data_IF_465981323339
#
_entry.id   IF_465981323339
#
_cell.length_a   1.000
_cell.length_b   1.000
_cell.length_c   1.000
_cell.angle_alpha   90.00
_cell.angle_beta   90.00
_cell.angle_gamma   90.00
#
_symmetry.space_group_name_H-M   'P 1'
#
loop_
_entity.id
_entity.type
_entity.pdbx_description
1 polymer ?
#
# COMPACT_ATOMS: atom_id res chain seq x y z
N UNK A 1 7.77 -12.81 12.03
CA UNK A 1 7.30 -11.58 11.66
C UNK A 1 8.13 -10.94 10.18
N UNK A 2 7.24 -10.58 10.05
CA UNK A 2 7.70 -10.01 8.01
C UNK A 2 8.61 -8.77 8.59
N UNK A 3 10.11 -8.90 8.30
CA UNK A 3 10.52 -7.30 8.83
C UNK A 3 10.79 -7.04 7.20
N UNK A 4 10.44 -7.52 6.27
CA UNK A 4 9.99 -6.73 4.76
C UNK A 4 9.06 -6.96 4.14
N UNK A 5 8.13 -6.35 3.02
CA UNK A 5 7.17 -6.89 2.11
C UNK A 5 8.09 -6.79 0.80
N UNK A 6 7.24 -8.29 0.88
CA UNK A 6 7.54 -8.73 -1.00
C UNK A 6 6.49 -7.81 -2.00
N UNK A 7 7.58 -7.10 -2.96
CA UNK A 7 7.01 -6.08 -3.91
C UNK A 7 7.00 -6.34 -5.44
N UNK A 8 5.74 -6.43 -6.18
CA UNK A 8 6.23 -6.12 -7.24
C UNK A 8 6.61 -4.46 -7.48
N UNK A 9 7.54 -4.59 -8.71
CA UNK A 9 7.99 -3.07 -9.07
C UNK A 9 7.89 -2.90 -10.50
N UNK A 10 7.82 -1.98 -10.82
CA UNK A 10 7.75 -1.38 -12.54
C UNK A 10 8.66 0.10 -12.32
N UNK A 11 9.79 -0.64 -13.66
CA UNK A 11 10.52 1.11 -13.76
C UNK A 11 9.64 1.91 -14.56
N UNK A 12 10.04 3.31 -14.37
CA UNK A 12 9.32 4.21 -15.95
C UNK A 12 9.99 4.29 -16.83
N UNK A 13 9.06 4.34 -17.82
CA UNK A 13 9.33 4.11 -19.26
C UNK A 13 10.09 5.44 -19.83
N UNK A 14 10.22 6.42 -19.17
CA UNK A 14 11.56 7.52 -19.20
C UNK A 14 12.70 6.54 -19.04
N UNK A 15 12.91 5.79 -18.32
CA UNK A 15 14.57 5.52 -17.40
C UNK A 15 14.66 6.21 -16.20
N UNK A 16 13.74 7.50 -15.96
CA UNK A 16 14.01 8.20 -14.96
C UNK A 16 12.64 8.44 -14.09
N UNK A 17 13.23 7.79 -12.50
CA UNK A 17 12.26 8.00 -11.47
C UNK A 17 12.17 9.52 -11.30
N UNK A 18 11.12 9.96 -11.08
CA UNK A 18 10.42 11.51 -10.26
C UNK A 18 9.27 11.28 -10.14
N UNK A 19 8.68 10.48 -9.67
CA UNK A 19 7.54 9.90 -8.59
C UNK A 19 7.36 8.65 -8.33
N UNK A 20 7.06 8.22 -7.14
CA UNK A 20 6.29 6.81 -6.90
C UNK A 20 5.41 6.78 -6.65
N UNK A 21 4.78 5.89 -7.31
CA UNK A 21 3.06 5.18 -6.50
C UNK A 21 3.58 3.97 -6.14
N UNK A 22 2.65 4.03 -5.04
CA UNK A 22 2.45 2.87 -3.95
C UNK A 22 0.97 2.03 -4.23
N UNK A 23 1.05 0.78 -4.82
CA UNK A 23 -0.25 0.25 -4.69
C UNK A 23 -0.56 -0.60 -3.12
N UNK A 24 -1.70 -0.02 -2.38
CA UNK A 24 -2.26 -0.51 -1.35
C UNK A 24 -3.37 -1.58 -1.60
N UNK A 25 -3.14 -3.10 -1.56
CA UNK A 25 -4.21 -4.12 -2.31
C UNK A 25 -5.55 -4.36 -1.02
N UNK A 26 -6.50 -4.47 -1.42
CA UNK A 26 -8.20 -4.53 -0.50
C UNK A 26 -7.67 -6.09 0.47
N UNK A 27 -8.26 -6.16 1.62
CA UNK A 27 -8.58 -7.52 2.04
C UNK A 27 -8.89 -8.76 1.69
N UNK A 28 -8.27 -9.52 1.46
CA UNK A 28 -7.92 -10.98 1.12
C UNK A 28 -7.32 -10.80 -0.38
N UNK A 29 -6.78 -9.39 -1.30
CA UNK A 29 -6.53 -9.67 -2.48
C UNK A 29 -4.73 -9.82 -2.13
N UNK A 30 -3.86 -9.36 -2.87
CA UNK A 30 -2.58 -9.51 -2.80
C UNK A 30 -2.17 -8.12 -3.66
N UNK A 31 -0.16 -8.24 -3.94
CA UNK A 31 0.06 -7.04 -4.78
C UNK A 31 -0.24 -7.02 -6.08
N UNK A 32 -0.32 -8.24 -6.56
CA UNK A 32 -0.84 -8.60 -8.05
C UNK A 32 -2.09 -8.07 -8.65
N UNK A 33 -2.65 -7.82 -7.53
CA UNK A 33 -4.16 -7.40 -8.19
C UNK A 33 -4.20 -5.40 -8.25
N UNK A 34 -3.72 -5.07 -8.09
CA UNK A 34 -3.28 -3.27 -8.24
C UNK A 34 -2.39 -3.21 -9.51
N UNK A 35 -1.16 -4.06 -9.41
CA UNK A 35 -0.23 -3.91 -10.26
C UNK A 35 -0.74 -3.52 -11.48
N UNK A 36 -1.73 -4.49 -12.34
CA UNK A 36 -2.22 -4.63 -13.15
C UNK A 36 -2.37 -2.57 -13.83
N UNK A 37 -2.70 -2.04 -12.60
CA UNK A 37 -2.79 -0.48 -13.18
C UNK A 37 -1.77 0.06 -13.22
N UNK A 38 -0.13 -0.61 -12.82
CA UNK A 38 0.75 0.14 -13.69
C UNK A 38 1.03 0.57 -14.84
N UNK A 39 0.40 -0.98 -16.10
CA UNK A 39 0.65 -0.32 -17.38
C UNK A 39 0.00 0.28 -17.97
N UNK A 40 -1.90 0.83 -17.73
CA UNK A 40 -1.97 1.70 -18.38
C UNK A 40 -1.50 3.60 -18.12
N UNK A 41 -1.06 3.14 -16.51
CA UNK A 41 -0.53 4.16 -15.89
C UNK A 41 0.52 4.59 -16.26
N UNK A 42 1.55 3.28 -16.60
CA UNK A 42 3.06 4.26 -16.99
C UNK A 42 3.11 4.72 -18.70
N UNK A 43 1.29 4.62 -19.30
CA UNK A 43 1.43 5.52 -20.49
C UNK A 43 1.11 6.92 -20.49
N UNK A 44 0.92 7.21 -19.19
CA UNK A 44 0.32 8.61 -19.10
C UNK A 44 1.11 8.88 -18.05
N UNK A 45 1.89 8.57 -17.13
CA UNK A 45 3.13 8.54 -16.35
C UNK A 45 4.21 7.97 -16.23
N UNK A 46 5.26 8.41 -17.36
CA UNK A 46 6.23 8.07 -18.29
C UNK A 46 7.70 7.98 -16.96
N UNK A 47 7.43 8.95 -15.87
CA UNK A 47 8.56 9.03 -15.44
C UNK A 47 8.02 8.51 -13.91
N UNK A 48 6.96 7.78 -13.64
CA UNK A 48 6.60 7.48 -12.23
C UNK A 48 7.28 5.86 -12.22
N UNK A 49 8.06 5.18 -11.46
CA UNK A 49 7.80 4.02 -10.56
C UNK A 49 6.65 3.66 -9.72
N UNK A 50 6.56 2.52 -9.90
CA UNK A 50 5.16 1.59 -9.34
C UNK A 50 5.86 0.99 -8.38
N UNK A 51 5.11 0.47 -7.57
CA UNK A 51 5.69 -0.79 -6.29
C UNK A 51 4.32 -1.09 -5.84
N UNK A 52 4.22 -2.05 -5.47
CA UNK A 52 2.46 -3.15 -5.13
C UNK A 52 3.22 -3.96 -4.41
N UNK A 53 3.25 -3.97 -3.23
CA UNK A 53 3.54 -5.03 -1.81
C UNK A 53 2.26 -5.89 -1.38
N UNK A 54 2.88 -7.08 -1.13
CA UNK A 54 1.57 -7.87 -0.78
C UNK A 54 1.41 -7.46 0.85
N UNK A 55 0.41 -7.23 1.20
CA UNK A 55 0.29 -7.18 2.60
C UNK A 55 0.83 -8.10 3.97
N UNK A 56 1.43 -8.20 4.75
CA UNK A 56 2.31 -8.96 5.46
C UNK A 56 1.65 -9.91 6.57
N UNK A 57 0.43 -10.18 6.34
CA UNK A 57 -0.03 -11.39 6.87
C UNK A 57 -1.25 -12.21 5.87
N UNK A 58 -1.00 -13.62 6.05
CA UNK A 58 -2.25 -14.27 5.82
C UNK A 58 -3.69 -14.00 5.84
N UNK A 59 -4.58 -13.79 4.75
CA UNK A 59 -5.90 -13.17 5.37
C UNK A 59 -6.67 -14.31 6.62
N UNK A 60 -7.38 -13.89 7.63
CA UNK A 60 -7.93 -14.54 8.28
C UNK A 60 -9.05 -15.66 7.38
N UNK A 61 -9.73 -14.69 6.89
CA UNK A 61 -11.30 -14.99 6.14
C UNK A 61 -11.01 -15.90 4.81
N UNK A 62 -10.18 -15.93 4.75
CA UNK A 62 -9.44 -16.59 3.27
C UNK A 62 -8.46 -17.33 3.05
N UNK A 63 -8.48 -18.59 2.14
CA UNK A 63 -7.27 -19.39 2.11
C UNK A 63 -6.53 -18.79 1.42
N UNK A 64 -6.79 -17.75 0.27
CA UNK A 64 -6.00 -17.01 -0.47
C UNK A 64 -5.67 -15.91 -0.02
N UNK A 65 -4.41 -14.80 -0.57
CA UNK A 65 -4.49 -13.82 -0.39
C UNK A 65 -4.13 -13.30 1.03
N UNK A 66 -3.95 -11.97 1.34
CA UNK A 66 -3.17 -10.80 2.14
C UNK A 66 -4.11 -9.91 3.11
N UNK A 67 -3.86 -9.62 3.99
CA UNK A 67 -4.45 -8.15 5.09
C UNK A 67 -3.36 -7.69 5.09
N UNK A 68 -3.61 -6.30 5.28
CA UNK A 68 -3.23 -5.51 6.44
C UNK A 68 -2.95 -5.28 7.77
N UNK A 69 -4.96 -5.33 7.86
CA UNK A 69 -5.00 -6.18 9.36
C UNK A 69 -6.19 -6.80 9.61
N UNK A 70 -6.17 -7.35 10.44
CA UNK A 70 -7.33 -8.54 10.90
C UNK A 70 -9.01 -7.77 10.97
N UNK A 71 -10.24 -7.80 10.66
CA UNK A 71 -11.13 -7.13 10.84
C UNK A 71 -12.40 -8.12 11.87
N UNK A 72 -12.30 -7.73 13.00
CA UNK A 72 -13.05 -8.25 13.99
C UNK A 72 -15.00 -9.07 13.61
N UNK A 73 -14.95 -8.29 12.74
CA UNK A 73 -16.72 -8.49 12.51
C UNK A 73 -16.44 -9.54 11.28
N UNK A 74 -15.44 -10.29 11.17
CA UNK A 74 -15.17 -11.47 9.99
C UNK A 74 -14.55 -12.43 10.21
N UNK A 75 -13.46 -12.38 11.19
CA UNK A 75 -12.65 -13.19 11.42
C UNK A 75 -12.84 -13.84 12.82
N UNK A 76 -13.05 -13.10 14.06
CA UNK A 76 -13.28 -12.95 14.88
C UNK A 76 -11.92 -12.81 16.31
N UNK A 77 -11.64 -12.06 15.36
CA UNK A 77 -10.04 -10.59 16.05
C UNK A 77 -10.48 -9.91 16.72
N UNK A 78 -9.69 -9.55 17.78
CA UNK A 78 -10.25 -8.47 18.56
C UNK A 78 -9.64 -7.35 18.25
N UNK A 79 -10.49 -6.15 18.48
CA UNK A 79 -9.82 -4.90 18.10
C UNK A 79 -8.66 -4.43 18.70
N UNK A 80 -7.60 -5.19 20.03
CA UNK A 80 -6.70 -4.65 20.44
C UNK A 80 -5.76 -5.49 19.37
N UNK A 81 -5.86 -6.82 18.40
CA UNK A 81 -5.19 -7.36 17.33
C UNK A 81 -5.00 -6.80 16.24
N UNK A 82 -6.59 -5.88 15.40
CA UNK A 82 -6.30 -5.21 14.80
C UNK A 82 -5.57 -3.92 14.54
N UNK A 83 -5.72 -3.04 15.95
CA UNK A 83 -4.83 -2.00 16.00
C UNK A 83 -3.15 -2.00 16.40
N UNK A 84 -2.95 -3.56 16.78
CA UNK A 84 -1.64 -4.02 16.90
C UNK A 84 -0.71 -3.80 15.43
N UNK A 85 -2.04 -5.19 14.83
CA UNK A 85 -1.62 -5.25 13.09
C UNK A 85 -1.34 -3.89 12.27
N UNK A 86 -2.51 -3.25 12.28
CA UNK A 86 -2.25 -1.90 11.44
C UNK A 86 -1.60 -1.36 11.85
N UNK A 87 -0.81 -1.10 13.05
CA UNK A 87 0.52 -0.38 13.73
C UNK A 87 1.96 -0.79 12.93
N UNK A 88 1.33 -2.45 12.98
CA UNK A 88 2.96 -2.91 12.41
C UNK A 88 2.89 -3.09 10.62
N UNK A 89 2.01 -2.78 10.26
CA UNK A 89 1.65 -2.45 8.57
C UNK A 89 1.88 -1.09 8.46
N UNK A 90 1.66 -0.50 9.00
CA UNK A 90 1.86 1.03 9.01
C UNK A 90 3.61 1.28 8.95
N UNK A 91 3.86 0.71 9.86
CA UNK A 91 5.80 1.11 9.86
C UNK A 91 6.35 -0.05 8.53
N UNK A 92 5.73 -0.88 8.34
CA UNK A 92 6.74 -1.52 6.99
C UNK A 92 6.45 -0.51 5.71
N UNK A 93 5.12 0.05 5.58
CA UNK A 93 4.89 0.65 4.68
C UNK A 93 5.67 1.85 4.28
N UNK A 94 5.88 2.51 5.70
CA UNK A 94 6.97 4.16 5.69
C UNK A 94 8.03 3.33 5.24
N UNK A 95 8.66 2.36 6.00
CA UNK A 95 10.41 0.82 5.84
C UNK A 95 10.08 1.67 4.08
N UNK A 96 9.33 1.01 3.10
CA UNK A 96 9.25 0.86 2.20
C UNK A 96 9.22 2.21 1.54
N UNK A 97 8.59 3.21 1.84
CA UNK A 97 8.66 4.39 1.29
C UNK A 97 9.88 5.24 1.86
N UNK A 98 10.20 4.93 3.12
CA UNK A 98 11.99 5.40 3.15
C UNK A 98 12.96 5.12 2.27
N UNK A 99 12.86 4.10 1.82
CA UNK A 99 13.61 2.81 1.26
C UNK A 99 13.31 3.37 -0.54
N UNK A 100 12.60 3.51 -0.87
CA UNK A 100 12.24 4.20 -2.18
C UNK A 100 12.23 5.75 -2.53
N UNK A 101 12.60 6.40 -1.09
CA UNK A 101 13.21 8.35 -1.20
C UNK A 101 14.78 7.73 -1.14
N UNK A 102 15.47 6.92 -0.90
CA UNK A 102 16.76 7.04 -0.56
C UNK A 102 17.10 6.49 -1.48
N UNK A 103 16.85 5.13 -2.25
CA UNK A 103 16.92 4.78 -3.63
C UNK A 103 17.44 5.44 -4.74
N UNK A 104 16.32 6.32 -4.72
CA UNK A 104 15.99 7.02 -5.83
C UNK A 104 16.20 9.11 -5.96
N UNK A 105 16.66 8.95 -4.60
CA UNK A 105 16.93 10.55 -4.01
C UNK A 105 15.35 11.14 -3.98
N UNK A 106 13.88 10.94 -3.58
CA UNK A 106 13.19 11.56 -3.72
C UNK A 106 12.67 12.23 -2.32
N UNK A 107 11.86 13.24 -2.50
CA UNK A 107 11.08 13.98 -0.92
C UNK A 107 9.62 12.94 -1.10
N UNK A 108 9.43 13.19 0.44
CA UNK A 108 7.61 12.89 0.84
C UNK A 108 6.99 13.21 -0.42
N UNK A 109 6.90 14.40 -1.02
CA UNK A 109 6.36 15.17 -1.78
C UNK A 109 6.17 14.28 -3.30
N UNK A 110 7.32 13.49 -3.47
CA UNK A 110 7.12 12.36 -4.64
C UNK A 110 6.74 11.18 -4.86
N UNK A 111 5.72 10.94 -3.79
CA UNK A 111 5.82 9.71 -3.54
C UNK A 111 4.31 9.45 -2.84
N UNK A 112 3.49 8.84 -3.87
CA UNK A 112 1.69 8.60 -3.68
C UNK A 112 1.56 7.61 -3.53
N UNK A 113 0.27 7.14 -2.73
CA UNK A 113 0.13 5.80 -1.90
C UNK A 113 -1.58 5.44 -2.83
N UNK A 114 -1.44 5.16 -3.16
CA UNK A 114 -3.16 4.49 -4.12
C UNK A 114 -3.54 3.15 -3.26
N UNK A 115 -4.93 3.35 -2.77
CA UNK A 115 -5.42 2.19 -1.94
C UNK A 115 -6.66 1.67 -2.14
N UNK A 116 -7.21 0.67 -2.14
CA UNK A 116 -8.33 0.39 -2.86
C UNK A 116 -8.65 -0.22 -1.53
N UNK A 117 -10.24 -0.42 -0.94
CA UNK A 117 -10.84 -0.95 -0.13
C UNK A 117 -9.83 -0.88 1.66
N UNK A 118 -9.61 -2.17 2.21
CA UNK A 118 -8.48 -1.58 3.41
C UNK A 118 -7.63 -1.42 2.77
N UNK A 119 -6.88 -1.17 1.92
CA UNK A 119 -5.38 -0.65 1.37
C UNK A 119 -5.66 1.25 1.44
N UNK A 120 -6.95 1.32 0.46
CA UNK A 120 -7.44 2.78 1.13
C UNK A 120 -7.11 3.45 2.96
N UNK A 121 -8.06 2.63 3.64
CA UNK A 121 -7.93 3.00 5.26
C UNK A 121 -6.68 3.19 5.47
N UNK A 122 -5.41 1.97 5.39
CA UNK A 122 -4.37 2.22 5.77
C UNK A 122 -3.16 3.34 5.14
N UNK A 123 -3.84 3.52 3.81
CA UNK A 123 -3.03 5.10 3.16
C UNK A 123 -3.80 6.38 3.70
N UNK A 124 -4.78 6.07 4.19
CA UNK A 124 -5.20 7.56 4.61
C UNK A 124 -4.88 7.91 6.23
N UNK A 125 -4.52 6.36 6.80
CA UNK A 125 -4.11 7.08 8.45
C UNK A 125 -2.45 7.24 8.07
N UNK A 126 -1.69 6.54 7.43
CA UNK A 126 -0.47 6.48 6.73
C UNK A 126 -0.56 8.03 6.34
N UNK A 127 -1.11 8.81 5.41
CA UNK A 127 -1.12 10.16 4.56
C UNK A 127 -1.57 11.34 5.65
N UNK A 128 -2.61 10.87 6.44
CA UNK A 128 -3.27 12.11 7.56
C UNK A 128 -2.59 12.11 8.91
N UNK A 129 -1.71 11.35 9.50
CA UNK A 129 -1.56 11.03 11.07
C UNK A 129 0.39 11.09 11.07
N UNK A 130 1.10 10.77 9.90
CA UNK A 130 2.19 9.82 9.94
C UNK A 130 2.79 10.65 8.61
N UNK A 131 2.64 10.87 7.48
CA UNK A 131 3.43 11.67 6.80
C UNK A 131 2.67 12.35 6.06
N UNK A 132 2.31 13.57 6.94
CA UNK A 132 1.25 14.72 5.78
C UNK A 132 1.68 15.46 4.71
N UNK A 133 2.91 15.12 4.52
CA UNK A 133 3.82 15.62 3.28
C UNK A 133 4.04 14.69 1.98
N UNK A 134 3.44 13.54 2.34
CA UNK A 134 3.15 12.68 1.20
C UNK A 134 2.46 13.88 -0.38
N UNK A 135 2.91 13.17 -1.39
CA UNK A 135 2.53 13.54 -2.61
C UNK A 135 1.26 13.83 -3.06
N UNK A 136 0.51 12.72 -2.53
CA UNK A 136 -1.07 12.61 -2.23
C UNK A 136 -1.42 11.03 -1.72
N UNK A 137 -2.35 10.81 -1.51
CA UNK A 137 -3.49 9.86 -1.11
C UNK A 137 -4.55 9.79 -2.35
N UNK A 138 -4.72 8.62 -2.78
CA UNK A 138 -5.61 8.03 -3.85
C UNK A 138 -6.72 7.45 -3.01
N UNK A 139 -7.55 7.44 -3.05
CA UNK A 139 -8.22 5.98 -1.95
C UNK A 139 -9.76 5.71 -2.90
N UNK A 140 -9.29 4.70 -3.58
CA UNK A 140 -11.05 3.89 -3.72
C UNK A 140 -11.56 3.05 -2.91
N UNK A 141 -12.54 3.63 -1.88
CA UNK A 141 -13.66 2.72 -0.89
C UNK A 141 -14.74 2.27 -1.86
N UNK A 142 -14.44 0.82 -2.06
CA UNK A 142 -15.64 -0.21 -1.93
C UNK A 142 -16.61 0.31 -0.60
N UNK A 143 -17.29 0.67 -0.52
CA UNK A 143 -18.38 0.54 0.64
C UNK A 143 -19.39 -0.60 0.64
N UNK A 144 -19.02 -1.48 1.47
CA UNK A 144 -19.18 -2.35 2.05
C UNK A 144 -19.49 -2.70 3.39
N UNK A 145 -20.91 -2.00 3.28
CA UNK A 145 -21.81 -1.83 4.64
C UNK A 145 -20.98 -1.20 5.88
N UNK A 146 -21.53 0.60 5.85
CA UNK A 146 -21.62 0.78 7.13
C UNK A 146 -22.64 0.56 7.65
#
# INVERSE_FOLDING_TARGET
MVNELNVKEKMPTSGSVKKVVIFLHGYGADGADLFSLSDPLSEQLPDCFFASPDAPRKCGASPFGYEWFPIPDIDGSTIPDMMQALASSEKLIIKLIDGYKKRFGLDYSDIVLLGFSQGCMISLNIGLRQLNNLGGVVGILSLIHI
#
